data_IF_030822543656
#
_entry.id   IF_030822543656
#
_cell.length_a   1.000
_cell.length_b   1.000
_cell.length_c   1.000
_cell.angle_alpha   90.00
_cell.angle_beta   90.00
_cell.angle_gamma   90.00
#
_symmetry.space_group_name_H-M   'P 1'
#
loop_
_entity.id
_entity.type
_entity.pdbx_description
1 polymer ?
#
# COMPACT_ATOMS: atom_id res chain seq x y z
N UNK A 1 9.54 16.82 17.90
CA UNK A 1 10.26 16.09 16.20
C UNK A 1 9.01 16.03 15.52
N UNK A 2 9.22 16.68 14.17
CA UNK A 2 8.16 16.09 12.83
C UNK A 2 8.29 14.94 12.86
N UNK A 3 7.40 14.91 12.11
CA UNK A 3 6.89 13.05 11.59
C UNK A 3 8.02 12.59 10.18
N UNK A 4 7.74 13.61 9.43
CA UNK A 4 8.49 13.69 8.63
C UNK A 4 10.22 13.69 8.89
N UNK A 5 10.89 14.06 9.94
CA UNK A 5 11.89 14.21 10.25
C UNK A 5 12.58 12.92 10.87
N UNK A 6 11.16 12.43 11.69
CA UNK A 6 11.84 10.59 12.21
C UNK A 6 11.19 9.92 10.87
N UNK A 7 10.49 10.17 9.84
CA UNK A 7 10.78 9.49 8.56
C UNK A 7 12.00 9.31 8.12
N UNK A 8 12.67 10.12 8.03
CA UNK A 8 13.90 10.64 7.55
C UNK A 8 15.02 9.85 7.96
N UNK A 9 14.99 9.53 9.38
CA UNK A 9 15.91 9.64 10.04
C UNK A 9 15.82 7.96 10.52
N UNK A 10 14.95 7.37 10.34
CA UNK A 10 14.28 6.07 10.64
C UNK A 10 14.70 5.31 9.40
N UNK A 11 14.58 5.62 8.08
CA UNK A 11 15.12 5.13 6.69
C UNK A 11 16.27 5.05 7.11
N UNK A 12 17.32 6.47 6.92
CA UNK A 12 18.36 6.26 6.34
C UNK A 12 19.18 5.84 7.88
N UNK A 13 19.20 5.70 9.10
CA UNK A 13 19.75 4.97 10.15
C UNK A 13 19.42 3.34 10.28
N UNK A 14 18.58 2.77 8.92
CA UNK A 14 18.05 1.92 8.67
C UNK A 14 18.55 1.18 7.09
N UNK A 15 19.56 2.12 6.57
CA UNK A 15 20.46 2.16 5.82
C UNK A 15 19.61 2.10 4.38
N UNK A 16 18.39 2.52 4.48
CA UNK A 16 17.14 2.46 3.45
C UNK A 16 16.98 3.64 2.87
N UNK A 17 16.77 3.69 1.22
CA UNK A 17 16.93 5.10 0.19
C UNK A 17 15.67 5.40 -0.26
N UNK A 18 14.73 4.95 0.75
CA UNK A 18 13.35 5.81 0.28
C UNK A 18 12.17 4.94 0.81
N UNK A 19 10.19 4.98 0.04
CA UNK A 19 9.35 4.36 0.56
C UNK A 19 8.90 3.71 -0.47
N UNK A 20 8.06 2.91 0.20
CA UNK A 20 7.28 1.95 -0.62
C UNK A 20 5.45 2.13 -0.03
N UNK A 21 4.67 2.62 -0.67
CA UNK A 21 3.75 2.72 -0.19
C UNK A 21 2.04 2.39 -0.78
N UNK A 22 1.14 1.30 -0.22
CA UNK A 22 -0.10 1.10 -0.94
C UNK A 22 -1.28 2.30 -0.96
N UNK A 23 -1.55 2.65 -1.89
CA UNK A 23 -2.84 3.49 -1.73
C UNK A 23 -3.88 3.23 -2.55
N UNK A 24 -4.80 3.43 -1.83
CA UNK A 24 -5.87 2.99 -1.92
C UNK A 24 -7.59 4.13 -2.31
N UNK A 25 -7.14 5.39 -1.84
CA UNK A 25 -7.82 5.95 -2.30
C UNK A 25 -8.94 6.62 -1.40
N UNK A 26 -8.63 5.75 -0.15
CA UNK A 26 -8.79 6.47 1.40
C UNK A 26 -7.70 7.52 2.16
N UNK A 27 -8.49 7.94 3.11
CA UNK A 27 -7.84 9.08 3.87
C UNK A 27 -6.00 8.39 4.46
N UNK A 28 -6.16 7.36 5.40
CA UNK A 28 -4.90 6.97 5.53
C UNK A 28 -3.73 6.67 4.75
N UNK A 29 -4.32 6.37 3.95
CA UNK A 29 -2.73 5.89 2.57
C UNK A 29 -2.75 7.23 2.21
N UNK A 30 -3.47 8.14 1.67
CA UNK A 30 -3.48 9.46 1.62
C UNK A 30 -2.13 10.16 2.14
N UNK A 31 -2.27 10.15 3.61
CA UNK A 31 -1.64 10.82 4.97
C UNK A 31 -0.56 10.58 4.44
N UNK A 32 -0.27 9.66 4.71
CA UNK A 32 0.62 8.45 4.93
C UNK A 32 1.80 8.95 4.05
N UNK A 33 1.11 8.86 2.55
CA UNK A 33 1.65 9.21 1.12
C UNK A 33 2.32 10.62 0.99
N UNK A 34 1.68 11.25 1.52
CA UNK A 34 2.08 12.59 1.55
C UNK A 34 2.98 12.76 2.84
N UNK A 35 3.09 12.26 4.09
CA UNK A 35 4.04 12.33 4.76
C UNK A 35 5.74 12.10 4.66
N UNK A 36 5.76 10.75 3.78
CA UNK A 36 6.48 10.08 3.06
C UNK A 36 7.18 11.12 1.48
N UNK A 37 5.95 11.70 1.24
CA UNK A 37 6.67 12.65 0.05
C UNK A 37 7.36 13.59 0.30
N UNK A 38 6.68 14.01 1.84
CA UNK A 38 7.53 15.25 2.20
C UNK A 38 8.61 15.45 3.17
N UNK A 39 9.77 14.08 3.53
CA UNK A 39 10.87 13.67 3.25
C UNK A 39 12.12 14.20 2.61
N UNK A 40 11.12 13.88 0.90
CA UNK A 40 12.14 14.03 0.01
C UNK A 40 13.08 13.34 -0.64
N UNK A 41 13.15 11.98 0.25
CA UNK A 41 13.36 10.71 -0.54
C UNK A 41 12.62 10.12 -0.97
N UNK A 42 12.72 9.35 -1.87
CA UNK A 42 12.59 8.58 -3.14
C UNK A 42 11.00 7.73 -2.46
N UNK A 43 9.56 8.27 -2.89
CA UNK A 43 8.26 7.65 -2.79
C UNK A 43 7.87 7.09 -3.84
N UNK A 44 7.72 5.32 -3.46
CA UNK A 44 6.80 4.35 -4.86
C UNK A 44 5.61 4.82 -4.06
N UNK A 45 4.51 4.97 -4.49
CA UNK A 45 3.03 5.01 -4.49
C UNK A 45 3.25 3.69 -5.35
N UNK A 46 2.08 2.57 -4.74
CA UNK A 46 1.70 1.49 -5.82
C UNK A 46 -0.04 1.31 -5.61
N UNK A 47 -0.57 1.38 -6.54
CA UNK A 47 -1.75 0.80 -6.82
C UNK A 47 -2.21 -0.30 -7.35
N UNK A 48 -2.92 -1.21 -6.54
CA UNK A 48 -3.31 -2.77 -6.39
C UNK A 48 -4.19 -2.78 -6.31
N UNK A 49 -5.27 -2.76 -7.54
CA UNK A 49 -6.62 -3.25 -7.54
C UNK A 49 -6.40 -4.67 -7.21
N UNK A 50 -7.91 -5.11 -6.72
CA UNK A 50 -8.43 -6.34 -6.58
C UNK A 50 -10.06 -6.45 -6.56
N UNK A 51 -10.75 -6.46 -8.27
CA UNK A 51 -11.85 -6.53 -8.14
C UNK A 51 -11.91 -5.25 -7.82
N UNK A 52 -11.45 -3.77 -7.79
CA UNK A 52 -11.67 -2.35 -7.11
C UNK A 52 -12.50 -1.52 -7.87
N UNK A 53 -13.72 -1.05 -7.15
CA UNK A 53 -14.48 -0.25 -7.20
C UNK A 53 -13.86 1.27 -8.25
N UNK A 54 -14.37 1.33 -9.21
CA UNK A 54 -13.54 2.71 -10.38
C UNK A 54 -13.45 3.48 -9.42
N UNK A 55 -14.44 3.83 -8.77
CA UNK A 55 -14.13 5.53 -8.42
C UNK A 55 -12.94 5.63 -7.09
N UNK A 56 -12.89 4.55 -6.30
CA UNK A 56 -11.67 4.18 -5.56
C UNK A 56 -10.44 4.37 -6.33
N UNK A 57 -10.36 3.59 -7.41
CA UNK A 57 -9.04 3.67 -8.62
C UNK A 57 -8.50 4.85 -8.87
N UNK A 58 -9.71 5.83 -9.26
CA UNK A 58 -9.51 7.27 -9.85
C UNK A 58 -8.83 8.15 -8.44
N UNK A 59 -9.79 7.76 -7.24
CA UNK A 59 -9.09 8.91 -6.50
C UNK A 59 -7.57 8.38 -5.81
N UNK A 60 -7.56 7.07 -5.90
CA UNK A 60 -6.10 6.63 -5.36
C UNK A 60 -4.99 7.39 -6.57
N UNK A 61 -5.25 7.45 -7.72
CA UNK A 61 -4.64 7.76 -9.07
C UNK A 61 -4.72 9.40 -9.05
N UNK A 62 -6.08 9.83 -8.55
CA UNK A 62 -5.53 12.10 -8.14
C UNK A 62 -4.76 11.99 -7.57
N UNK A 63 -5.00 11.48 -6.41
CA UNK A 63 -4.28 11.94 -5.30
C UNK A 63 -2.77 11.86 -5.45
N UNK A 64 -2.23 10.14 -6.30
CA UNK A 64 -0.51 10.47 -6.96
C UNK A 64 -0.21 11.60 -7.16
N UNK A 65 -1.73 11.72 -8.89
CA UNK A 65 -1.19 12.43 -9.28
C UNK A 65 -0.98 14.39 -8.55
N UNK A 66 -1.89 14.52 -7.79
CA UNK A 66 -1.92 15.88 -6.98
C UNK A 66 0.43 15.74 -6.48
N UNK A 67 0.69 14.60 -5.09
CA UNK A 67 1.53 14.50 -5.05
C UNK A 67 2.72 14.70 -6.12
N UNK A 68 2.29 14.03 -7.29
CA UNK A 68 3.49 14.18 -7.85
C UNK A 68 3.99 15.52 -8.64
N UNK A 69 2.61 16.52 -8.72
CA UNK A 69 2.76 18.08 -9.03
C UNK A 69 3.21 18.38 -8.16
N UNK A 70 3.42 18.51 -6.68
CA UNK A 70 4.60 19.16 -5.54
C UNK A 70 5.38 18.48 -5.32
N UNK A 71 5.85 17.34 -5.60
CA UNK A 71 6.77 16.52 -5.48
C UNK A 71 7.83 15.28 -6.24
N UNK A 72 8.55 15.91 -6.57
CA UNK A 72 9.14 15.30 -7.56
C UNK A 72 9.87 13.68 -7.27
N UNK A 73 9.83 13.29 -5.96
CA UNK A 73 10.71 12.21 -5.64
C UNK A 73 9.31 11.26 -5.35
N UNK A 74 8.28 12.00 -6.11
CA UNK A 74 7.36 10.56 -6.38
C UNK A 74 6.74 9.53 -7.61
N UNK A 75 6.57 8.38 -7.26
CA UNK A 75 6.69 7.66 -8.97
C UNK A 75 5.33 6.80 -8.17
N UNK A 76 5.02 6.21 -9.00
CA UNK A 76 3.07 5.67 -8.93
C UNK A 76 4.26 4.07 -10.10
N UNK A 77 3.60 3.08 -9.39
CA UNK A 77 3.99 1.25 -9.71
C UNK A 77 2.05 1.03 -9.65
N UNK A 78 1.80 0.50 -10.50
CA UNK A 78 0.50 0.23 -10.52
C UNK A 78 0.60 -1.59 -10.84
N UNK A 79 0.27 -2.52 -10.16
CA UNK A 79 0.29 -3.98 -9.94
C UNK A 79 -1.38 -4.00 -9.61
N UNK A 80 -2.28 -4.88 -11.40
CA UNK A 80 -3.12 -5.53 -10.99
C UNK A 80 -3.35 -6.74 -10.28
N UNK A 81 -3.62 -6.70 -9.34
CA UNK A 81 -3.86 -8.08 -8.26
C UNK A 81 -4.94 -9.29 -9.08
N UNK A 82 -5.44 -8.90 -9.56
CA UNK A 82 -6.92 -9.21 -9.64
C UNK A 82 -6.74 -10.92 -10.21
N UNK A 83 -6.05 -10.84 -11.25
CA UNK A 83 -5.73 -12.60 -11.73
C UNK A 83 -4.91 -13.08 -10.77
N UNK A 84 -4.20 -12.49 -10.29
CA UNK A 84 -3.35 -13.45 -8.90
C UNK A 84 -4.09 -13.52 -7.71
N UNK A 85 -5.13 -13.01 -7.33
CA UNK A 85 -6.20 -13.03 -6.03
C UNK A 85 -7.26 -14.44 -6.72
N UNK A 86 -7.80 -14.30 -7.69
CA UNK A 86 -8.59 -15.17 -8.46
C UNK A 86 -7.95 -16.64 -8.24
N UNK A 87 -6.13 -17.02 -9.50
CA UNK A 87 -6.01 -17.81 -8.82
C UNK A 87 -5.68 -18.36 -7.71
N UNK A 88 -5.37 -17.68 -6.44
CA UNK A 88 -5.35 -18.35 -5.17
C UNK A 88 -7.25 -18.48 -4.76
N UNK A 89 -8.23 -17.74 -4.71
CA UNK A 89 -9.06 -18.08 -4.69
C UNK A 89 -9.95 -19.30 -4.77
N UNK A 90 -9.14 -19.90 -6.42
CA UNK A 90 -10.15 -21.25 -6.42
C UNK A 90 -9.11 -22.24 -5.97
N UNK A 91 -7.87 -22.38 -5.40
CA UNK A 91 -7.17 -23.17 -4.86
C UNK A 91 -7.58 -23.31 -3.60
N UNK A 92 -8.21 -21.98 -2.67
CA UNK A 92 -8.47 -22.33 -1.71
C UNK A 92 -9.61 -22.81 -1.31
N UNK A 93 -9.66 -24.03 -0.11
CA UNK A 93 -11.08 -24.47 0.81
C UNK A 93 -11.91 -23.15 0.77
N UNK A 94 -13.38 -23.65 1.03
CA UNK A 94 -14.12 -23.02 0.78
C UNK A 94 -15.10 -23.79 2.22
N UNK A 95 -14.97 -24.70 2.74
CA UNK A 95 -16.02 -25.38 3.16
C UNK A 95 -15.87 -24.97 4.86
N UNK A 96 -16.95 -23.99 4.61
CA UNK A 96 -16.72 -22.70 5.93
C UNK A 96 -18.18 -21.82 5.60
N UNK A 97 -19.10 -21.25 6.76
CA UNK A 97 -20.22 -20.34 6.75
C UNK A 97 -19.34 -19.04 5.71
N UNK A 98 -20.43 -18.70 4.91
CA UNK A 98 -20.18 -18.01 3.71
C UNK A 98 -19.62 -16.61 4.75
N UNK A 99 -19.92 -15.99 5.85
CA UNK A 99 -19.69 -15.17 6.36
C UNK A 99 -17.98 -15.52 6.81
N UNK A 100 -17.29 -16.57 7.29
CA UNK A 100 -15.81 -16.95 7.83
C UNK A 100 -15.20 -16.63 6.45
N UNK A 101 -15.75 -17.31 5.22
CA UNK A 101 -15.23 -17.35 3.79
C UNK A 101 -14.93 -15.52 3.14
N UNK A 102 -15.40 -14.50 3.60
CA UNK A 102 -15.50 -13.52 3.01
C UNK A 102 -14.40 -13.27 3.83
N UNK A 103 -14.14 -13.17 5.17
CA UNK A 103 -13.60 -12.50 5.70
C UNK A 103 -12.05 -13.23 5.72
N UNK A 104 -11.84 -14.37 5.62
CA UNK A 104 -10.52 -15.35 5.17
C UNK A 104 -10.29 -14.29 3.69
N UNK A 105 -10.80 -14.51 2.65
CA UNK A 105 -10.50 -13.53 1.64
C UNK A 105 -10.28 -11.98 1.43
N UNK A 106 -10.81 -11.38 2.32
CA UNK A 106 -10.09 -10.11 2.72
C UNK A 106 -8.72 -10.26 3.38
N UNK A 107 -8.78 -11.13 3.89
CA UNK A 107 -7.22 -11.68 4.15
C UNK A 107 -6.51 -11.62 3.77
N UNK A 108 -6.81 -12.66 2.45
CA UNK A 108 -5.80 -13.32 1.76
C UNK A 108 -5.46 -11.63 0.69
N UNK A 109 -6.36 -10.95 0.18
CA UNK A 109 -6.09 -9.63 -0.79
C UNK A 109 -5.05 -8.80 0.26
N UNK A 110 -5.65 -8.83 1.45
CA UNK A 110 -4.71 -7.93 2.35
C UNK A 110 -2.91 -7.95 2.47
N UNK A 111 -2.82 -9.63 2.39
CA UNK A 111 -1.57 -10.53 2.34
C UNK A 111 -1.06 -9.90 0.90
N UNK A 112 -1.80 -10.61 -0.06
CA UNK A 112 -1.07 -10.52 -1.32
C UNK A 112 -0.57 -8.78 -2.05
N UNK A 113 -1.58 -7.70 -1.29
CA UNK A 113 -0.47 -6.45 -1.22
C UNK A 113 0.28 -6.28 -0.24
N UNK A 114 0.27 -6.79 0.49
CA UNK A 114 1.67 -6.44 1.69
C UNK A 114 2.82 -7.44 0.85
N UNK A 115 2.85 -8.68 0.29
CA UNK A 115 3.52 -9.03 -0.23
C UNK A 115 4.14 -8.13 -1.38
N UNK A 116 3.42 -8.10 -2.29
CA UNK A 116 3.52 -7.00 -3.42
C UNK A 116 4.40 -5.40 -3.07
N UNK A 117 3.72 -5.31 -2.20
CA UNK A 117 4.40 -3.77 -1.53
C UNK A 117 6.13 -4.33 -0.77
N UNK A 118 6.59 -5.43 -0.26
CA UNK A 118 7.79 -6.12 0.39
C UNK A 118 8.50 -6.25 -0.63
N UNK A 119 8.09 -6.94 -2.06
CA UNK A 119 8.72 -7.29 -3.10
C UNK A 119 9.03 -6.20 -3.85
N UNK A 120 8.59 -5.07 -3.77
CA UNK A 120 9.19 -3.76 -4.60
C UNK A 120 10.28 -3.26 -3.79
N UNK A 121 9.81 -3.29 -2.10
CA UNK A 121 10.45 -2.22 -1.84
C UNK A 121 12.09 -2.84 -1.48
N UNK A 122 11.66 -4.61 -1.28
CA UNK A 122 13.13 -5.74 -1.35
C UNK A 122 13.65 -5.07 -2.86
N UNK A 123 13.29 -4.76 -4.00
CA UNK A 123 14.24 -4.54 -5.49
C UNK A 123 14.34 -3.53 -5.21
N UNK A 124 14.20 -2.42 -4.81
CA UNK A 124 14.80 -1.01 -4.56
C UNK A 124 15.72 -0.67 -3.34
N UNK A 125 15.62 -1.18 -2.30
CA UNK A 125 16.18 -1.02 -0.98
C UNK A 125 15.13 0.14 -0.12
N UNK A 126 13.90 -0.08 -0.48
CA UNK A 126 13.14 0.94 0.38
C UNK A 126 12.54 0.39 1.39
N UNK A 127 11.68 1.16 2.49
CA UNK A 127 10.76 0.39 3.53
C UNK A 127 9.28 0.74 3.07
N UNK A 128 8.42 -0.25 3.34
CA UNK A 128 7.19 -0.32 3.33
C UNK A 128 7.03 0.78 4.30
N UNK A 129 6.05 1.45 3.65
CA UNK A 129 5.35 2.26 4.85
C UNK A 129 3.71 1.99 5.43
N UNK A 130 3.28 1.77 6.34
CA UNK A 130 2.30 1.16 7.04
C UNK A 130 1.11 2.10 7.03
N UNK A 131 -0.02 1.97 6.77
CA UNK A 131 -1.20 2.78 6.33
C UNK A 131 -2.61 2.05 7.51
N UNK A 132 -2.02 0.97 8.13
CA UNK A 132 -2.83 0.33 9.14
C UNK A 132 -3.09 1.27 10.25
N UNK A 133 -4.52 1.27 10.83
CA UNK A 133 -4.80 1.59 12.40
C UNK A 133 -4.91 0.59 13.12
N UNK A 134 -4.92 1.46 14.15
CA UNK A 134 -5.58 -0.08 15.62
C UNK A 134 -6.66 -0.54 15.17
N UNK A 135 -7.59 -0.32 14.66
CA UNK A 135 -8.75 -0.66 14.69
C UNK A 135 -8.72 -2.32 13.34
N UNK A 136 -7.88 -1.70 12.29
CA UNK A 136 -7.89 -2.47 11.56
C UNK A 136 -6.63 -3.92 12.15
N UNK A 137 -5.81 -3.76 12.57
CA UNK A 137 -4.69 -4.43 13.02
C UNK A 137 -5.38 -5.23 13.73
N UNK A 138 -6.36 -4.83 15.11
CA UNK A 138 -7.09 -5.74 15.74
C UNK A 138 -8.49 -6.57 15.18
N UNK A 139 -8.47 -5.90 13.95
CA UNK A 139 -9.95 -6.63 13.22
C UNK A 139 -9.56 -7.55 12.45
N UNK A 140 -8.75 -7.70 12.33
CA UNK A 140 -8.05 -8.94 11.35
C UNK A 140 -7.71 -10.30 11.96
#
# INVERSE_FOLDING_TARGET
MHITDWLTDYCTTNRQKGFVIGVSGGIDSAVTSALCARTGLPTVCVEMPIHQVRSHVERALEHVAHLRKHHANVSLERVDLTPTFEAMRVALPTDAPQAAVELALANTRARLRMTTLYHIAGLRGYLVAGTGNKVEDFGV
#
